data_IF_340336120146
#
_entry.id   IF_340336120146
#
_cell.length_a   1.000
_cell.length_b   1.000
_cell.length_c   1.000
_cell.angle_alpha   90.00
_cell.angle_beta   90.00
_cell.angle_gamma   90.00
#
_symmetry.space_group_name_H-M   'P 1'
#
loop_
_entity.id
_entity.type
_entity.pdbx_description
1 polymer ?
#
# COMPACT_ATOMS: atom_id res chain seq x y z
N UNK A 1 29.85 -28.07 16.04
CA UNK A 1 28.78 -27.15 16.94
C UNK A 1 29.09 -26.39 15.73
N UNK A 2 29.57 -26.24 14.27
CA UNK A 2 29.32 -25.24 13.28
C UNK A 2 28.53 -25.27 12.08
N UNK A 3 27.86 -26.66 12.25
CA UNK A 3 26.54 -26.34 11.32
C UNK A 3 25.19 -25.57 11.34
N UNK A 4 25.08 -25.33 12.46
CA UNK A 4 23.59 -24.38 13.15
C UNK A 4 23.73 -22.80 12.92
N UNK A 5 24.97 -22.38 12.44
CA UNK A 5 24.60 -21.52 11.93
C UNK A 5 25.06 -20.79 10.75
N UNK A 6 25.11 -21.76 9.83
CA UNK A 6 24.89 -21.60 8.18
C UNK A 6 23.67 -21.43 7.55
N UNK A 7 22.52 -22.49 8.78
CA UNK A 7 20.98 -22.78 8.30
C UNK A 7 20.28 -21.22 8.80
N UNK A 8 20.77 -20.37 9.82
CA UNK A 8 20.18 -19.24 10.49
C UNK A 8 20.40 -18.18 8.99
N UNK A 9 21.54 -18.28 8.48
CA UNK A 9 22.06 -16.84 7.18
C UNK A 9 20.65 -17.47 6.33
N UNK A 10 21.07 -18.40 5.82
CA UNK A 10 20.00 -19.01 5.01
C UNK A 10 18.46 -18.58 4.66
N UNK A 11 17.54 -19.16 5.53
CA UNK A 11 16.46 -18.50 5.98
C UNK A 11 16.55 -17.18 6.62
N UNK A 12 16.85 -16.35 6.95
CA UNK A 12 16.96 -14.90 6.32
C UNK A 12 17.10 -14.64 5.33
N UNK A 13 17.64 -14.68 4.77
CA UNK A 13 18.10 -14.64 2.80
C UNK A 13 16.57 -14.75 2.30
N UNK A 14 15.98 -16.01 2.83
CA UNK A 14 15.12 -16.26 1.99
C UNK A 14 13.82 -15.14 2.28
N UNK A 15 13.80 -14.55 3.07
CA UNK A 15 12.64 -13.64 3.98
C UNK A 15 12.56 -12.52 3.09
N UNK A 16 13.58 -12.24 2.82
CA UNK A 16 14.09 -10.73 1.99
C UNK A 16 12.87 -10.70 0.51
N UNK A 17 11.51 -9.77 1.08
CA UNK A 17 10.97 -9.37 -0.46
C UNK A 17 11.82 -10.23 -1.63
N UNK A 18 11.11 -11.08 -2.52
CA UNK A 18 11.80 -11.30 -3.46
C UNK A 18 11.71 -10.53 -4.78
N UNK A 19 10.99 -9.36 -4.44
CA UNK A 19 10.88 -8.52 -5.42
C UNK A 19 11.76 -7.54 -5.15
N UNK A 20 12.52 -7.72 -4.57
CA UNK A 20 13.96 -6.70 -4.23
C UNK A 20 14.79 -7.34 -4.86
N UNK A 21 15.09 -6.63 -5.90
CA UNK A 21 16.54 -6.88 -6.42
C UNK A 21 17.42 -5.63 -5.43
N UNK A 22 19.01 -6.54 -4.93
CA UNK A 22 19.59 -5.59 -4.34
C UNK A 22 20.00 -4.31 -5.34
N UNK A 23 19.76 -3.04 -5.04
CA UNK A 23 21.16 -2.01 -6.01
C UNK A 23 22.28 -2.44 -6.34
N UNK A 24 22.69 -2.54 -7.42
CA UNK A 24 23.71 -2.62 -8.73
C UNK A 24 24.44 -1.33 -8.64
N UNK A 25 25.50 -1.16 -7.81
CA UNK A 25 26.05 -0.03 -7.77
C UNK A 25 26.70 0.37 -9.32
N UNK A 26 26.72 2.51 -9.14
CA UNK A 26 26.56 2.95 -9.84
C UNK A 26 27.86 2.74 -11.25
N UNK A 27 27.42 2.34 -12.67
CA UNK A 27 28.75 2.17 -13.68
C UNK A 27 28.71 4.18 -13.92
N UNK A 28 29.94 4.83 -13.94
CA UNK A 28 30.32 5.83 -14.24
C UNK A 28 30.99 5.90 -15.50
N UNK A 29 29.82 6.13 -16.54
CA UNK A 29 30.09 6.54 -17.41
C UNK A 29 30.43 8.04 -17.84
N UNK A 30 31.25 8.03 -19.05
CA UNK A 30 31.87 9.39 -19.35
C UNK A 30 30.99 10.10 -20.28
N UNK A 31 30.45 11.67 -19.42
CA UNK A 31 29.92 12.59 -20.53
C UNK A 31 30.49 12.91 -21.71
N UNK A 32 30.06 12.94 -22.62
CA UNK A 32 30.09 13.49 -23.88
C UNK A 32 29.33 14.72 -24.33
N UNK A 33 30.36 15.76 -24.51
CA UNK A 33 29.87 17.01 -24.33
C UNK A 33 29.55 17.52 -25.78
N UNK A 34 28.41 18.12 -26.10
CA UNK A 34 28.01 18.65 -27.34
C UNK A 34 27.49 20.10 -27.40
N UNK A 35 28.80 20.84 -27.84
CA UNK A 35 28.75 22.47 -27.70
C UNK A 35 28.05 22.50 -29.42
N UNK A 36 25.98 23.29 -28.46
CA UNK A 36 25.38 23.89 -29.93
C UNK A 36 24.74 24.83 -29.96
N UNK A 37 25.45 26.33 -30.70
CA UNK A 37 25.20 27.48 -30.76
C UNK A 37 24.12 27.51 -31.27
N UNK A 38 23.00 28.30 -30.72
CA UNK A 38 22.00 28.68 -31.48
C UNK A 38 21.76 30.29 -31.19
N UNK A 39 21.38 31.32 -32.52
CA UNK A 39 21.65 32.80 -32.22
C UNK A 39 20.03 33.08 -31.26
N UNK A 40 20.12 34.45 -30.73
CA UNK A 40 19.22 35.10 -30.34
C UNK A 40 17.93 35.80 -30.78
N UNK A 41 17.36 35.95 -30.63
CA UNK A 41 15.69 37.28 -31.21
C UNK A 41 15.33 37.67 -29.76
N UNK A 42 15.28 38.73 -29.65
CA UNK A 42 14.84 39.62 -28.67
C UNK A 42 13.37 39.71 -28.92
N UNK A 43 12.64 40.41 -27.40
CA UNK A 43 11.29 41.07 -27.40
C UNK A 43 10.20 40.70 -26.75
N UNK A 44 9.83 41.03 -25.04
CA UNK A 44 8.76 41.55 -25.27
C UNK A 44 8.10 41.10 -23.57
N UNK A 45 8.61 41.89 -22.97
CA UNK A 45 8.05 42.12 -21.33
C UNK A 45 6.71 42.04 -21.24
N UNK A 46 6.19 41.17 -20.15
CA UNK A 46 4.61 41.39 -19.76
C UNK A 46 5.27 40.31 -18.30
N UNK A 47 5.24 40.62 -16.94
CA UNK A 47 5.30 39.69 -16.16
C UNK A 47 3.49 39.15 -15.49
N UNK A 48 3.20 38.62 -15.45
CA UNK A 48 1.93 38.08 -14.54
C UNK A 48 2.23 37.88 -13.21
N UNK A 49 1.68 38.32 -12.44
CA UNK A 49 1.49 38.32 -10.91
C UNK A 49 1.09 36.83 -10.46
N UNK A 50 2.17 36.16 -9.90
CA UNK A 50 1.99 35.26 -9.45
C UNK A 50 0.77 35.18 -8.38
N UNK A 51 0.26 35.08 -8.26
CA UNK A 51 -0.85 34.84 -7.57
C UNK A 51 -0.69 33.08 -6.95
N UNK A 52 0.00 33.05 -5.08
CA UNK A 52 0.21 32.31 -4.49
C UNK A 52 -1.02 31.55 -4.15
N UNK A 53 -1.61 30.98 -5.07
CA UNK A 53 -2.83 29.90 -4.40
C UNK A 53 -2.12 28.75 -3.99
N UNK A 54 -2.10 28.92 -2.33
CA UNK A 54 -1.74 27.56 -1.61
C UNK A 54 -2.73 26.42 -1.74
N UNK A 55 -2.12 25.20 -2.51
CA UNK A 55 -3.31 24.68 -2.43
C UNK A 55 -3.86 23.78 -1.06
N UNK A 56 -4.73 24.14 -1.25
CA UNK A 56 -5.95 23.19 -0.06
C UNK A 56 -5.42 21.98 -0.24
N UNK A 57 -5.28 20.97 0.73
CA UNK A 57 -5.31 20.05 0.99
C UNK A 57 -6.45 19.04 0.51
N UNK A 58 -6.46 18.50 -0.31
CA UNK A 58 -7.83 18.19 -1.17
C UNK A 58 -8.06 17.11 -0.22
N UNK A 59 -8.60 16.61 0.99
CA UNK A 59 -9.44 16.01 1.55
C UNK A 59 -9.51 14.53 0.62
N UNK A 60 -9.48 13.73 1.23
CA UNK A 60 -10.30 12.45 0.44
C UNK A 60 -11.75 12.17 0.85
N UNK A 61 -12.55 12.87 -0.25
CA UNK A 61 -13.85 12.70 0.00
C UNK A 61 -14.62 11.66 -0.89
N UNK A 62 -14.17 10.81 -0.63
CA UNK A 62 -14.76 9.73 -1.03
C UNK A 62 -15.65 8.72 -0.41
N UNK A 63 -17.09 9.35 -0.42
CA UNK A 63 -17.57 8.01 -0.02
C UNK A 63 -17.85 6.01 -0.08
N UNK A 64 -17.03 5.80 0.68
CA UNK A 64 -17.12 4.29 0.48
C UNK A 64 -16.03 3.59 -0.41
N UNK A 65 -14.94 4.27 -0.79
CA UNK A 65 -13.82 3.73 -1.05
C UNK A 65 -12.61 3.22 -0.08
N UNK A 66 -12.33 2.12 -0.07
CA UNK A 66 -11.20 1.82 0.46
C UNK A 66 -9.61 3.06 0.39
N UNK A 67 -9.49 3.15 1.06
CA UNK A 67 -7.86 3.48 1.16
C UNK A 67 -6.34 2.89 1.04
N UNK A 68 -5.76 2.78 0.17
CA UNK A 68 -4.46 1.82 0.05
C UNK A 68 -3.20 2.30 0.51
N UNK A 69 -2.03 1.78 1.18
CA UNK A 69 -1.28 2.35 1.10
C UNK A 69 0.03 1.17 1.18
N UNK A 70 1.59 2.01 0.39
CA UNK A 70 2.94 1.09 0.25
C UNK A 70 3.91 1.62 0.64
N UNK A 71 4.18 1.33 2.08
CA UNK A 71 5.30 2.36 2.37
C UNK A 71 6.62 1.97 0.75
N UNK A 72 7.58 2.72 1.26
CA UNK A 72 8.46 2.32 0.30
C UNK A 72 10.12 2.32 1.63
N UNK A 73 9.88 3.41 2.77
CA UNK A 73 10.82 4.04 3.87
C UNK A 73 9.75 4.76 4.61
N UNK A 74 10.99 5.06 5.70
CA UNK A 74 9.57 6.33 6.70
C UNK A 74 9.74 7.43 5.99
N UNK A 75 10.41 7.89 4.61
CA UNK A 75 10.56 9.43 4.13
C UNK A 75 9.13 8.87 2.83
N UNK A 76 9.02 7.93 2.25
CA UNK A 76 8.55 7.62 0.99
C UNK A 76 7.58 6.51 1.13
N UNK A 77 6.42 6.66 0.20
CA UNK A 77 5.10 5.93 0.50
C UNK A 77 4.41 6.46 -0.72
N UNK A 78 3.67 5.16 -1.63
CA UNK A 78 2.21 5.49 -2.18
C UNK A 78 1.26 5.46 -1.51
N UNK A 79 0.34 6.37 -1.74
CA UNK A 79 -1.58 6.07 -0.75
C UNK A 79 -1.97 6.05 -2.39
N UNK A 80 -2.91 5.37 -1.96
CA UNK A 80 -4.41 5.44 -3.29
C UNK A 80 -5.63 5.35 -2.52
N UNK A 81 -6.73 5.40 -3.66
CA UNK A 81 -7.89 5.42 -3.20
C UNK A 81 -8.68 4.72 -4.33
N UNK A 82 -9.07 3.27 -4.04
CA UNK A 82 -9.56 2.05 -4.69
C UNK A 82 -10.63 2.91 -5.57
N UNK A 83 -11.83 3.50 -5.90
CA UNK A 83 -12.65 4.06 -6.43
C UNK A 83 -13.21 2.75 -6.59
N UNK A 84 -14.52 2.89 -7.50
CA UNK A 84 -15.16 2.00 -7.47
C UNK A 84 -15.51 1.46 -9.40
N UNK A 85 -15.66 0.13 -10.06
CA UNK A 85 -16.32 -0.22 -11.33
C UNK A 85 -17.29 -0.60 -10.85
N UNK A 86 -18.11 0.12 -12.39
CA UNK A 86 -18.08 1.04 -13.12
C UNK A 86 -18.03 2.79 -12.82
N UNK A 87 -18.30 2.70 -11.45
CA UNK A 87 -18.34 3.89 -11.13
C UNK A 87 -17.13 5.36 -11.07
N UNK A 88 -15.93 4.51 -11.39
CA UNK A 88 -14.65 5.25 -10.88
C UNK A 88 -13.92 5.66 -9.58
N UNK A 89 -13.65 6.66 -9.71
CA UNK A 89 -13.09 7.75 -8.46
C UNK A 89 -11.27 6.95 -7.49
N UNK A 90 -10.89 6.30 -8.73
CA UNK A 90 -9.76 5.64 -8.13
C UNK A 90 -8.62 7.18 -8.16
N UNK A 91 -7.80 7.17 -7.22
CA UNK A 91 -6.49 8.07 -7.27
C UNK A 91 -5.08 7.48 -6.81
N UNK A 92 -4.35 8.32 -7.27
CA UNK A 92 -2.85 7.37 -6.64
C UNK A 92 -2.33 8.47 -6.27
N UNK A 93 -0.97 8.75 -5.44
CA UNK A 93 -0.34 9.62 -4.91
C UNK A 93 0.99 9.39 -4.56
N UNK A 94 1.85 10.04 -4.46
CA UNK A 94 3.40 9.47 -3.44
C UNK A 94 4.24 10.75 -2.75
N UNK A 95 4.43 10.33 -1.75
CA UNK A 95 5.40 11.34 -0.97
C UNK A 95 6.99 11.32 -0.83
N UNK A 96 7.94 11.83 -0.73
CA UNK A 96 8.68 11.63 -0.46
C UNK A 96 9.09 12.44 0.60
N UNK A 97 8.51 13.14 1.58
CA UNK A 97 8.62 14.06 2.72
C UNK A 97 8.08 13.68 3.86
N UNK A 98 8.00 12.28 4.09
CA UNK A 98 7.19 11.75 5.04
C UNK A 98 5.54 11.81 5.04
N UNK A 99 5.11 11.58 4.44
CA UNK A 99 4.00 11.96 4.11
C UNK A 99 3.47 13.72 4.98
N UNK A 100 4.22 14.66 4.50
CA UNK A 100 4.06 16.09 5.08
C UNK A 100 3.38 16.64 4.00
N UNK A 101 3.55 16.54 2.79
CA UNK A 101 2.90 16.47 1.30
C UNK A 101 2.61 15.36 0.94
N UNK A 102 1.54 15.40 -0.51
CA UNK A 102 1.07 14.51 -1.01
C UNK A 102 0.95 14.45 -2.84
N UNK A 103 1.92 14.06 -3.81
CA UNK A 103 1.99 14.47 -5.21
C UNK A 103 0.86 13.52 -6.14
N UNK A 104 -0.04 13.89 -6.43
CA UNK A 104 -1.12 13.59 -7.07
C UNK A 104 -0.39 12.90 -8.51
N UNK A 105 -0.70 11.54 -8.82
CA UNK A 105 -0.07 10.50 -9.76
C UNK A 105 -1.49 10.43 -11.11
N UNK A 106 -1.19 11.06 -12.29
CA UNK A 106 -2.11 10.96 -13.14
C UNK A 106 -2.44 9.74 -13.69
N UNK A 107 -3.55 8.60 -13.20
CA UNK A 107 -3.76 7.06 -13.51
C UNK A 107 -4.87 7.35 -14.61
N UNK A 108 -5.04 6.41 -15.63
CA UNK A 108 -5.81 6.27 -16.67
C UNK A 108 -6.90 5.13 -15.84
N UNK A 109 -6.79 4.30 -14.51
CA UNK A 109 -7.91 3.57 -13.89
C UNK A 109 -9.11 4.41 -13.28
N UNK A 110 -10.20 3.73 -13.65
CA UNK A 110 -11.20 4.27 -12.66
C UNK A 110 -11.41 3.56 -11.48
N UNK A 111 -10.84 2.87 -11.32
CA UNK A 111 -11.05 1.92 -10.11
C UNK A 111 -9.65 0.52 -10.01
N UNK A 112 -8.99 0.62 -8.74
CA UNK A 112 -7.04 0.14 -8.45
C UNK A 112 -7.61 -0.75 -7.51
N UNK A 113 -7.17 -1.99 -7.59
CA UNK A 113 -6.87 -2.93 -7.19
C UNK A 113 -5.67 -3.27 -6.01
N UNK A 114 -5.01 -3.07 -6.80
CA UNK A 114 -3.70 -3.01 -6.13
C UNK A 114 -2.39 -2.30 -6.28
N UNK A 115 -1.32 -1.56 -5.57
CA UNK A 115 -0.33 -0.98 -6.10
C UNK A 115 0.97 -1.82 -5.86
N UNK A 116 1.83 -1.93 -6.02
CA UNK A 116 2.87 -2.55 -5.93
C UNK A 116 4.05 -1.64 -6.09
N UNK A 117 5.11 -1.34 -5.40
CA UNK A 117 6.50 -0.72 -5.71
C UNK A 117 7.50 -1.90 -5.91
N UNK A 118 8.57 -1.34 -6.18
CA UNK A 118 9.95 -2.14 -6.10
C UNK A 118 10.66 -1.37 -5.95
N UNK A 119 10.89 -0.33 -6.32
CA UNK A 119 11.84 1.49 -5.89
C UNK A 119 11.04 2.39 -6.16
N UNK A 120 11.86 3.91 -5.70
CA UNK A 120 11.08 4.94 -5.57
C UNK A 120 10.57 5.09 -6.62
N UNK A 121 11.22 5.04 -7.92
CA UNK A 121 10.44 5.64 -9.52
C UNK A 121 9.35 4.42 -9.83
N UNK A 122 9.58 3.01 -9.51
CA UNK A 122 9.09 2.04 -10.02
C UNK A 122 8.02 1.10 -9.70
N UNK A 123 6.57 1.54 -10.65
CA UNK A 123 4.99 1.12 -9.71
C UNK A 123 3.91 0.15 -10.70
N UNK A 124 4.14 -0.47 -10.20
CA UNK A 124 3.04 -1.31 -10.91
C UNK A 124 1.40 -1.20 -9.83
N UNK A 125 0.58 -0.94 -10.87
CA UNK A 125 -0.79 -1.10 -10.68
C UNK A 125 -1.68 -1.41 -10.90
N UNK A 126 -2.63 -2.25 -10.59
CA UNK A 126 -3.75 -3.00 -11.29
C UNK A 126 -5.18 -2.22 -11.20
N UNK A 127 -5.77 -1.83 -11.72
CA UNK A 127 -6.97 -1.42 -12.10
C UNK A 127 -7.74 -1.62 -13.19
N UNK A 128 -8.75 -1.04 -13.59
CA UNK A 128 -10.04 -1.19 -14.47
C UNK A 128 -10.02 -0.16 -14.99
N UNK A 129 -10.37 0.04 -16.14
CA UNK A 129 -10.61 1.19 -17.20
C UNK A 129 -11.80 0.84 -17.45
N UNK A 130 -12.72 1.97 -17.79
CA UNK A 130 -14.45 1.89 -18.21
C UNK A 130 -15.08 0.96 -17.69
N UNK A 131 -16.28 0.75 -18.53
CA UNK A 131 -17.36 -0.32 -17.78
C UNK A 131 -17.34 -1.57 -17.44
N UNK A 132 -16.04 -2.44 -18.01
CA UNK A 132 -15.89 -3.75 -18.24
C UNK A 132 -15.48 -4.00 -16.71
N UNK A 133 -15.34 -3.50 -15.78
CA UNK A 133 -14.24 -4.05 -14.43
C UNK A 133 -13.30 -5.44 -14.90
N UNK A 134 -12.47 -5.40 -16.12
CA UNK A 134 -11.76 -6.29 -16.26
C UNK A 134 -10.02 -5.92 -15.77
N UNK A 135 -9.84 -6.52 -14.59
CA UNK A 135 -8.20 -5.88 -14.24
C UNK A 135 -7.21 -6.20 -15.30
N UNK A 136 -5.97 -5.10 -15.94
CA UNK A 136 -5.63 -4.87 -16.10
C UNK A 136 -3.96 -4.41 -15.10
N UNK A 137 -2.93 -4.33 -15.13
CA UNK A 137 -1.86 -4.03 -14.91
C UNK A 137 -0.52 -3.08 -15.51
N UNK A 138 -0.71 -1.41 -15.71
CA UNK A 138 0.22 -0.43 -15.75
C UNK A 138 1.03 -0.33 -14.68
N UNK A 139 2.49 -0.52 -15.74
CA UNK A 139 3.80 0.05 -14.83
C UNK A 139 4.47 1.23 -15.36
N UNK A 140 4.50 2.13 -14.70
CA UNK A 140 5.87 2.69 -14.12
C UNK A 140 7.19 3.05 -13.67
N UNK A 141 7.90 3.85 -14.60
CA UNK A 141 9.18 3.61 -14.53
C UNK A 141 10.05 4.85 -13.57
N UNK A 142 9.25 6.07 -13.95
CA UNK A 142 9.33 7.42 -13.42
C UNK A 142 8.64 8.23 -12.79
N UNK A 143 7.91 7.09 -11.57
CA UNK A 143 7.40 7.96 -10.65
C UNK A 143 5.88 8.24 -11.34
N UNK A 144 5.43 7.48 -11.89
CA UNK A 144 3.88 7.70 -12.30
C UNK A 144 3.57 8.88 -13.81
N UNK A 145 4.79 9.24 -14.16
CA UNK A 145 4.60 10.30 -15.18
C UNK A 145 4.35 9.43 -16.66
N UNK A 146 5.18 8.65 -16.92
CA UNK A 146 4.33 7.41 -17.95
C UNK A 146 3.82 6.19 -17.47
N UNK A 147 3.21 6.03 -17.96
CA UNK A 147 2.67 4.55 -18.14
C UNK A 147 2.64 3.37 -19.15
N UNK A 148 3.27 2.52 -19.26
CA UNK A 148 3.11 1.03 -20.15
C UNK A 148 2.43 -0.17 -19.64
N UNK A 149 2.04 -1.18 -20.25
CA UNK A 149 1.41 -2.11 -20.45
C UNK A 149 2.44 -2.89 -18.98
N UNK A 150 1.82 -4.03 -17.94
CA UNK A 150 2.38 -4.49 -16.70
C UNK A 150 2.79 -5.43 -17.39
N UNK A 151 2.28 -6.13 -18.50
CA UNK A 151 2.23 -7.65 -18.68
C UNK A 151 1.06 -8.42 -17.83
N UNK A 152 1.76 -9.52 -17.37
CA UNK A 152 1.20 -11.31 -16.28
C UNK A 152 0.84 -10.59 -15.14
N UNK A 153 -0.01 -10.40 -14.37
CA UNK A 153 -0.25 -10.11 -13.11
C UNK A 153 -0.06 -11.31 -12.59
N UNK A 154 1.23 -10.99 -12.24
CA UNK A 154 2.19 -12.21 -10.89
C UNK A 154 2.27 -11.87 -9.57
N UNK A 155 1.11 -10.90 -9.15
CA UNK A 155 1.13 -10.23 -7.40
C UNK A 155 -0.62 -11.12 -6.98
N UNK A 156 -0.99 -10.83 -5.79
CA UNK A 156 -2.16 -10.90 -5.23
C UNK A 156 -3.04 -9.83 -5.53
N UNK A 157 -4.19 -9.35 -5.89
CA UNK A 157 -4.98 -8.63 -5.74
C UNK A 157 -6.45 -8.97 -5.32
N UNK A 158 -7.18 -8.31 -5.31
CA UNK A 158 -8.69 -8.38 -5.33
C UNK A 158 -9.34 -8.27 -6.60
N UNK A 159 -10.47 -8.76 -7.03
CA UNK A 159 -10.85 -8.37 -8.02
C UNK A 159 -12.08 -7.68 -7.57
N UNK A 160 -11.79 -6.63 -8.83
CA UNK A 160 -13.09 -5.92 -8.53
C UNK A 160 -14.30 -6.06 -9.68
N UNK A 161 -14.05 -7.08 -10.42
CA UNK A 161 -15.12 -7.69 -10.97
C UNK A 161 -15.95 -8.79 -9.88
N UNK A 162 -15.60 -9.29 -9.19
CA UNK A 162 -15.83 -10.05 -8.49
C UNK A 162 -15.34 -9.93 -7.34
N UNK A 163 -15.85 -9.06 -6.23
CA UNK A 163 -15.72 -8.46 -5.04
C UNK A 163 -15.38 -9.53 -4.12
N UNK A 164 -15.76 -10.18 -3.91
CA UNK A 164 -15.81 -11.76 -2.88
C UNK A 164 -14.53 -12.59 -3.16
N UNK A 165 -13.79 -12.12 -4.21
CA UNK A 165 -12.76 -13.07 -4.99
C UNK A 165 -11.42 -12.31 -4.83
N UNK A 166 -10.54 -12.67 -4.28
CA UNK A 166 -8.87 -12.60 -3.94
C UNK A 166 -8.07 -13.52 -5.48
N UNK A 167 -7.05 -13.15 -5.97
CA UNK A 167 -6.26 -13.72 -7.12
C UNK A 167 -5.05 -13.82 -6.47
N UNK A 168 -4.42 -14.87 -6.13
CA UNK A 168 -2.93 -14.87 -6.43
C UNK A 168 -2.10 -14.99 -7.24
N UNK A 169 -0.83 -14.57 -7.06
CA UNK A 169 0.39 -14.48 -8.01
C UNK A 169 0.18 -15.38 -9.21
N UNK A 170 -0.16 -16.76 -8.73
CA UNK A 170 -0.90 -17.52 -10.07
C UNK A 170 -2.11 -17.58 -11.35
N UNK A 171 -2.38 -16.28 -10.41
CA UNK A 171 -3.98 -16.10 -11.45
C UNK A 171 -5.26 -16.80 -10.91
N UNK A 172 -4.91 -17.88 -9.73
CA UNK A 172 -6.01 -18.53 -9.56
C UNK A 172 -6.98 -17.64 -8.06
N UNK A 173 -8.17 -17.48 -8.46
CA UNK A 173 -9.03 -17.04 -7.40
C UNK A 173 -9.45 -17.84 -6.02
N UNK A 174 -9.69 -17.37 -5.71
CA UNK A 174 -10.44 -17.87 -4.17
C UNK A 174 -11.27 -16.84 -3.59
N UNK A 175 -12.15 -17.33 -2.58
CA UNK A 175 -13.04 -16.20 -1.86
C UNK A 175 -13.23 -16.67 -0.41
N UNK A 176 -11.81 -15.48 0.25
CA UNK A 176 -11.30 -16.07 1.45
C UNK A 176 -12.35 -15.32 2.33
N UNK A 177 -13.43 -14.41 2.11
CA UNK A 177 -14.54 -13.84 3.09
C UNK A 177 -15.51 -14.63 2.91
N UNK A 178 -15.91 -15.84 1.92
CA UNK A 178 -17.03 -16.53 1.98
C UNK A 178 -17.83 -15.78 1.16
N UNK A 179 -18.96 -15.55 1.55
CA UNK A 179 -20.23 -14.58 0.53
C UNK A 179 -19.72 -13.03 0.79
N UNK A 180 -19.08 -12.50 1.80
CA UNK A 180 -18.28 -11.02 2.17
C UNK A 180 -17.41 -10.50 0.85
N UNK A 181 -17.47 -9.24 0.68
CA UNK A 181 -16.17 -8.59 -0.06
C UNK A 181 -15.11 -8.84 0.97
N UNK A 182 -14.35 -9.12 -0.06
CA UNK A 182 -12.55 -8.78 0.25
C UNK A 182 -12.39 -7.21 0.07
N UNK A 183 -12.17 -6.37 1.22
CA UNK A 183 -11.92 -5.43 1.19
C UNK A 183 -10.44 -4.98 0.95
N UNK A 184 -9.51 -5.56 1.67
CA UNK A 184 -8.09 -5.33 1.03
C UNK A 184 -7.01 -7.20 0.99
N UNK A 185 -6.05 -6.52 0.20
CA UNK A 185 -4.88 -7.95 0.13
C UNK A 185 -3.52 -7.40 0.91
N UNK A 186 -3.03 -7.75 1.86
CA UNK A 186 -1.33 -7.83 2.23
C UNK A 186 -0.93 -9.26 1.62
N UNK A 187 0.31 -9.30 0.79
CA UNK A 187 1.29 -10.73 0.54
C UNK A 187 2.34 -10.45 0.84
N UNK A 188 2.54 -11.62 1.47
CA UNK A 188 4.59 -11.23 1.85
C UNK A 188 4.96 -12.26 0.58
N UNK A 189 4.46 -13.42 0.28
CA UNK A 189 4.79 -13.97 -0.79
C UNK A 189 3.86 -14.61 -1.70
N UNK A 190 4.34 -15.55 -2.60
CA UNK A 190 3.31 -16.32 -3.57
C UNK A 190 2.23 -16.93 -3.08
N UNK A 191 2.73 -17.86 -1.70
CA UNK A 191 1.71 -18.54 -1.14
C UNK A 191 1.12 -17.68 0.37
N UNK A 192 1.95 -16.52 0.78
CA UNK A 192 1.40 -16.24 2.31
C UNK A 192 0.96 -14.89 1.84
N UNK A 193 -0.30 -14.97 2.61
CA UNK A 193 -1.44 -13.62 2.29
C UNK A 193 -2.36 -13.01 3.25
N UNK A 194 -2.62 -12.08 3.76
CA UNK A 194 -3.63 -11.49 4.61
C UNK A 194 -4.90 -11.07 3.97
N UNK A 195 -6.20 -11.36 4.38
CA UNK A 195 -7.42 -10.53 4.20
C UNK A 195 -8.09 -9.96 4.77
N UNK A 196 -8.56 -8.43 4.72
CA UNK A 196 -9.24 -7.70 5.21
C UNK A 196 -10.90 -8.10 4.61
N UNK A 197 -11.67 -8.53 5.40
CA UNK A 197 -13.19 -8.51 5.23
C UNK A 197 -14.14 -7.64 5.56
N UNK A 198 -15.40 -7.63 4.72
CA UNK A 198 -16.41 -6.63 5.14
C UNK A 198 -16.47 -6.23 6.14
N UNK A 199 -16.98 -7.43 6.67
CA UNK A 199 -17.14 -7.65 8.25
C UNK A 199 -16.27 -7.32 9.00
N UNK A 200 -15.36 -7.00 9.07
CA UNK A 200 -13.91 -6.17 9.80
C UNK A 200 -13.24 -8.07 10.22
N UNK A 201 -13.33 -8.92 10.02
CA UNK A 201 -12.32 -10.03 9.74
C UNK A 201 -11.51 -10.35 9.18
N UNK A 202 -10.18 -10.37 9.42
CA UNK A 202 -8.80 -10.84 9.27
C UNK A 202 -9.15 -12.33 9.27
N UNK A 203 -8.60 -12.96 7.68
CA UNK A 203 -8.12 -14.51 7.28
C UNK A 203 -6.75 -14.51 6.68
N UNK A 204 -6.06 -15.35 7.03
CA UNK A 204 -4.63 -15.79 5.98
C UNK A 204 -4.68 -17.08 5.65
N UNK A 205 -3.77 -17.03 4.68
CA UNK A 205 -3.39 -18.18 3.94
C UNK A 205 -1.92 -17.86 3.81
N UNK A 206 -1.27 -19.46 4.56
CA UNK A 206 0.27 -19.83 3.73
C UNK A 206 0.26 -21.00 2.77
N UNK A 207 -0.34 -21.28 1.67
CA UNK A 207 -0.89 -22.15 0.92
C UNK A 207 -1.14 -21.75 -0.83
N UNK A 208 -1.06 -20.62 -0.91
CA UNK A 208 -0.88 -19.76 -2.16
C UNK A 208 -3.13 -19.50 -2.00
N UNK A 209 -3.67 -19.85 -1.07
CA UNK A 209 -4.98 -19.68 -1.39
C UNK A 209 -6.13 -20.83 -0.99
N UNK A 210 -5.33 -21.89 -0.97
CA UNK A 210 -5.64 -23.25 -1.21
C UNK A 210 -6.86 -23.18 0.52
N UNK A 211 -6.53 -22.63 1.49
CA UNK A 211 -6.92 -22.49 3.02
C UNK A 211 -6.81 -21.57 3.11
N UNK A 212 -8.02 -20.51 4.06
CA UNK A 212 -7.87 -19.82 4.77
C UNK A 212 -7.96 -19.79 6.18
N UNK A 213 -7.96 -19.17 6.96
CA UNK A 213 -7.97 -19.58 8.63
C UNK A 213 -8.26 -17.94 9.00
N UNK A 214 -9.05 -17.84 9.67
CA UNK A 214 -9.76 -17.00 10.05
C UNK A 214 -8.49 -16.54 11.69
N UNK A 215 -7.94 -15.17 11.63
CA UNK A 215 -7.13 -14.76 12.88
C UNK A 215 -7.47 -14.20 13.57
N UNK A 216 -8.26 -12.59 13.31
CA UNK A 216 -9.27 -11.80 14.30
C UNK A 216 -9.94 -12.07 15.30
N UNK A 217 -10.05 -13.38 15.32
CA UNK A 217 -10.85 -13.71 16.53
C UNK A 217 -11.66 -12.67 17.41
N UNK A 218 -12.62 -12.25 16.90
CA UNK A 218 -13.53 -11.25 17.31
C UNK A 218 -13.34 -9.79 17.16
N UNK A 219 -12.47 -9.56 16.98
CA UNK A 219 -11.31 -7.93 16.66
C UNK A 219 -12.20 -7.80 15.33
N UNK A 220 -12.63 -6.13 15.56
CA UNK A 220 -13.56 -5.63 14.05
C UNK A 220 -12.68 -5.13 13.21
N UNK A 221 -11.39 -5.63 12.41
CA UNK A 221 -10.29 -4.94 11.81
C UNK A 221 -11.12 -3.62 11.11
N UNK A 222 -10.10 -2.82 10.73
CA UNK A 222 -10.12 -1.62 9.44
C UNK A 222 -9.35 -1.64 8.94
N UNK A 223 -7.99 -1.99 9.23
CA UNK A 223 -6.94 -2.11 7.98
C UNK A 223 -5.77 -3.73 8.52
N UNK A 224 -5.48 -3.91 7.45
CA UNK A 224 -4.41 -5.15 7.67
C UNK A 224 -3.23 -5.25 6.68
N UNK A 225 -2.30 -5.51 7.31
CA UNK A 225 -0.73 -5.13 6.53
C UNK A 225 -0.32 -6.89 6.97
N UNK A 226 0.57 -7.62 6.45
CA UNK A 226 0.70 -8.83 6.33
C UNK A 226 2.62 -8.55 6.47
N UNK A 227 2.64 -9.63 7.30
CA UNK A 227 4.60 -9.43 8.03
C UNK A 227 4.77 -10.88 8.56
N UNK A 228 6.29 -10.65 8.76
CA UNK A 228 6.63 -11.46 9.63
C UNK A 228 7.21 -11.41 10.73
N UNK A 229 6.88 -12.40 11.75
CA UNK A 229 6.91 -12.49 13.00
C UNK A 229 7.51 -13.67 13.50
N UNK A 230 8.73 -14.05 14.20
CA UNK A 230 9.14 -15.59 14.03
C UNK A 230 9.24 -16.78 13.43
N UNK A 231 9.35 -16.02 12.44
CA UNK A 231 9.31 -16.53 11.34
C UNK A 231 8.16 -17.40 10.64
N UNK A 232 7.07 -16.66 10.90
CA UNK A 232 5.65 -17.22 10.56
C UNK A 232 4.90 -15.92 10.19
N UNK A 233 3.91 -16.41 9.87
CA UNK A 233 2.96 -15.07 9.27
C UNK A 233 2.08 -14.68 10.27
N UNK A 234 2.26 -13.20 10.29
CA UNK A 234 1.68 -12.64 11.80
C UNK A 234 0.50 -11.63 10.59
N UNK A 235 -0.96 -11.09 11.21
CA UNK A 235 -1.10 -9.80 10.42
C UNK A 235 -1.14 -9.17 11.33
N UNK A 236 -1.02 -7.48 10.95
CA UNK A 236 -0.61 -6.16 12.00
C UNK A 236 -2.16 -5.79 11.24
N UNK A 237 -2.81 -5.29 12.17
CA UNK A 237 -4.04 -5.06 12.21
C UNK A 237 -4.54 -3.67 12.86
N UNK A 238 -5.37 -3.29 12.43
CA UNK A 238 -5.62 -1.61 13.01
C UNK A 238 -7.07 -1.82 13.06
N UNK A 239 -7.74 -0.91 14.52
CA UNK A 239 -9.32 -1.55 14.91
C UNK A 239 -9.35 -0.57 15.83
N UNK A 240 -10.65 -0.34 16.40
CA UNK A 240 -11.55 0.37 17.40
C UNK A 240 -11.15 -0.36 18.63
N UNK A 241 -10.55 0.13 19.72
CA UNK A 241 -10.60 -0.78 20.86
C UNK A 241 -11.06 0.08 22.16
N UNK A 242 -11.36 -0.85 23.58
CA UNK A 242 -11.40 0.09 24.24
C UNK A 242 -10.20 0.57 24.73
N UNK A 243 -9.92 1.32 25.67
CA UNK A 243 -8.98 2.01 26.26
C UNK A 243 -8.24 2.83 25.01
N UNK A 244 -8.33 2.92 23.77
CA UNK A 244 -7.58 3.52 22.77
C UNK A 244 -8.81 4.84 22.16
N UNK A 245 -8.35 6.27 22.44
CA UNK A 245 -9.47 6.99 21.83
C UNK A 245 -9.35 7.12 20.70
N UNK A 246 -9.14 6.60 19.46
CA UNK A 246 -8.96 6.09 18.36
C UNK A 246 -8.66 4.88 17.77
N UNK A 247 -7.18 4.53 16.88
CA UNK A 247 -7.45 3.72 16.24
C UNK A 247 -6.23 2.72 16.82
N UNK A 248 -6.55 1.94 17.60
CA UNK A 248 -5.34 0.69 17.69
C UNK A 248 -4.41 -0.10 17.04
N UNK A 249 -3.27 0.04 17.06
CA UNK A 249 -2.58 -1.05 16.18
C UNK A 249 -2.12 -2.24 16.86
N UNK A 250 -2.01 -3.51 16.35
CA UNK A 250 -1.82 -5.09 17.46
C UNK A 250 -1.45 -5.47 16.07
N UNK A 251 -0.53 -6.34 16.62
CA UNK A 251 -0.29 -7.74 15.69
C UNK A 251 -1.09 -9.13 16.46
N UNK A 252 -1.30 -9.69 15.29
CA UNK A 252 -1.90 -11.25 15.51
C UNK A 252 -1.26 -12.12 15.17
N UNK A 253 -0.51 -12.59 15.82
CA UNK A 253 0.43 -14.10 15.49
C UNK A 253 0.04 -15.48 15.96
N UNK A 254 0.25 -16.62 15.58
CA UNK A 254 -0.29 -17.57 15.92
C UNK A 254 -1.22 -17.94 16.96
N UNK A 255 -2.41 -16.82 16.73
CA UNK A 255 -3.73 -16.54 17.51
C UNK A 255 -3.65 -15.97 18.82
N UNK A 256 -2.56 -15.20 19.01
CA UNK A 256 -2.81 -14.06 20.05
C UNK A 256 -2.45 -13.04 19.51
N UNK A 257 -3.42 -12.21 20.18
CA UNK A 257 -3.18 -10.41 19.92
C UNK A 257 -2.20 -10.07 20.60
N UNK A 258 -1.23 -8.88 20.50
CA UNK A 258 -0.13 -8.49 20.97
C UNK A 258 -0.62 -6.68 20.37
N UNK A 259 -1.40 -6.15 21.52
CA UNK A 259 -0.73 -4.18 21.48
C UNK A 259 -0.07 -3.65 21.12
N UNK A 260 0.08 -2.64 20.41
CA UNK A 260 1.39 -2.45 20.01
C UNK A 260 0.71 -0.58 20.12
N UNK A 261 0.88 0.31 19.58
CA UNK A 261 0.58 1.49 19.26
C UNK A 261 -1.05 2.05 19.32
N UNK A 262 -1.35 3.16 19.96
CA UNK A 262 -2.66 3.80 20.18
C UNK A 262 -2.38 5.40 19.63
N UNK A 263 -3.19 5.27 18.30
CA UNK A 263 -3.22 6.52 17.32
C UNK A 263 -4.61 7.16 17.91
N UNK A 264 -4.56 8.35 19.09
CA UNK A 264 -5.52 9.48 19.54
C UNK A 264 -6.37 10.41 17.48
N UNK A 265 -7.24 10.39 18.25
CA UNK A 265 -8.24 11.20 16.89
C UNK A 265 -8.59 12.26 17.35
N UNK A 266 -7.97 12.53 18.58
CA UNK A 266 -8.34 14.02 19.65
C UNK A 266 -10.31 14.07 19.54
N UNK A 267 -10.65 12.92 19.74
CA UNK A 267 -12.24 13.05 20.10
C UNK A 267 -13.17 13.12 18.71
N UNK A 268 -12.64 13.03 17.47
CA UNK A 268 -13.35 12.82 16.35
C UNK A 268 -13.79 11.20 16.48
N UNK A 269 -15.15 11.31 15.54
CA UNK A 269 -15.60 9.54 15.60
C UNK A 269 -15.22 8.60 15.18
N UNK A 270 -14.89 7.78 15.62
CA UNK A 270 -14.48 6.23 15.12
C UNK A 270 -15.50 5.88 14.07
N UNK A 271 -16.48 6.14 13.98
CA UNK A 271 -18.32 5.84 13.12
C UNK A 271 -16.97 5.98 11.56
N UNK A 272 -17.92 4.87 10.81
CA UNK A 272 -17.71 4.68 8.93
C UNK A 272 -16.30 4.77 9.01
N UNK A 273 -15.01 4.68 10.01
CA UNK A 273 -13.62 4.26 9.77
C UNK A 273 -13.17 2.99 8.48
N UNK A 274 -14.26 1.83 8.54
CA UNK A 274 -13.86 0.67 7.81
C UNK A 274 -12.99 1.07 6.43
N UNK A 275 -13.21 1.81 5.86
CA UNK A 275 -12.84 1.86 4.08
C UNK A 275 -11.82 3.22 4.02
N UNK A 276 -11.75 3.93 5.34
CA UNK A 276 -11.00 5.42 5.64
C UNK A 276 -9.26 4.95 6.40
N UNK A 277 -9.05 3.48 6.60
CA UNK A 277 -8.05 3.31 7.26
C UNK A 277 -6.75 2.42 6.58
N UNK A 278 -5.76 2.69 6.44
CA UNK A 278 -4.66 1.82 5.27
C UNK A 278 -3.38 1.80 6.62
N UNK A 279 -3.13 0.45 6.39
CA UNK A 279 -2.11 0.42 7.77
C UNK A 279 -0.85 -0.05 6.55
N UNK A 280 0.53 -0.27 6.66
CA UNK A 280 1.27 -0.91 6.35
C UNK A 280 2.49 -0.45 7.01
N UNK A 281 3.39 -1.37 7.70
CA UNK A 281 4.97 -1.43 8.09
C UNK A 281 5.50 -2.34 7.67
N UNK A 282 7.12 -1.49 6.99
CA UNK A 282 8.49 -2.33 6.74
C UNK A 282 9.42 -2.11 7.72
N UNK A 283 9.92 -3.52 8.30
CA UNK A 283 10.61 -2.56 9.40
C UNK A 283 10.37 -2.19 10.59
N UNK A 284 11.00 -1.26 10.78
CA UNK A 284 10.54 -0.26 12.09
C UNK A 284 9.93 0.93 11.32
N UNK A 285 9.68 0.99 9.73
CA UNK A 285 8.90 2.29 9.54
C UNK A 285 7.64 1.87 9.24
N UNK A 286 6.31 2.27 10.24
CA UNK A 286 4.86 2.73 9.64
C UNK A 286 4.33 3.74 9.43
N UNK A 287 3.03 3.32 8.50
CA UNK A 287 2.46 4.11 8.12
C UNK A 287 0.72 3.76 8.34
N UNK A 288 0.40 4.59 8.90
CA UNK A 288 -1.15 4.12 8.99
C UNK A 288 -1.52 6.03 8.42
N UNK A 289 -2.88 5.53 7.30
CA UNK A 289 -3.50 6.59 7.61
C UNK A 289 -5.10 6.35 7.88
N UNK A 290 -5.79 7.50 8.32
CA UNK A 290 -6.65 7.59 9.02
C UNK A 290 -7.68 8.51 8.92
N UNK A 291 -8.87 8.45 7.87
CA UNK A 291 -9.66 9.43 7.24
C UNK A 291 -8.83 10.97 6.76
N UNK A 292 -7.68 10.64 5.98
CA UNK A 292 -7.33 11.55 4.95
C UNK A 292 -5.57 11.75 5.60
N UNK A 293 -5.96 11.76 6.94
CA UNK A 293 -4.60 11.75 8.16
C UNK A 293 -3.50 10.95 8.15
N UNK A 294 -2.36 11.31 8.00
CA UNK A 294 -1.32 10.91 7.88
C UNK A 294 -0.78 10.47 9.35
N UNK A 295 0.04 9.31 9.82
CA UNK A 295 0.65 8.64 10.91
C UNK A 295 1.74 8.10 10.50
N UNK A 296 3.11 8.69 11.02
CA UNK A 296 4.33 7.80 10.83
C UNK A 296 4.90 7.12 12.12
N UNK A 297 5.41 5.67 12.04
CA UNK A 297 5.96 5.38 12.91
C UNK A 297 7.42 4.98 12.88
N UNK A 298 8.40 5.13 14.04
CA UNK A 298 9.94 4.50 13.27
C UNK A 298 10.40 3.43 14.57
N UNK A 299 9.52 3.15 15.12
CA UNK A 299 9.34 1.47 16.01
C UNK A 299 8.46 0.57 15.82
N UNK A 300 8.40 0.57 14.67
CA UNK A 300 7.48 -0.84 13.80
C UNK A 300 6.02 -0.58 14.59
N UNK A 301 5.08 0.58 14.68
CA UNK A 301 3.73 0.61 14.98
C UNK A 301 3.61 0.61 16.62
N UNK A 302 4.35 0.65 17.45
CA UNK A 302 4.10 1.08 18.76
C UNK A 302 4.03 2.45 19.51
N UNK A 303 4.97 3.19 18.77
CA UNK A 303 4.67 5.19 18.59
C UNK A 303 4.22 4.96 17.22
N UNK A 304 3.37 6.31 17.68
CA UNK A 304 2.64 6.81 16.03
C UNK A 304 2.80 8.64 15.98
N UNK A 305 3.09 9.67 15.30
CA UNK A 305 3.27 10.76 15.22
C UNK A 305 2.72 11.64 14.15
N UNK A 306 2.13 12.44 13.98
CA UNK A 306 1.99 12.94 12.89
C UNK A 306 3.46 13.77 11.53
N UNK A 307 3.61 13.45 10.91
CA UNK A 307 4.79 14.23 9.70
C UNK A 307 4.77 15.46 10.20
#
# INVERSE_FOLDING_TARGET
MALLAVDVALVSAAFRNPFRQPATAPVTGAAATVTGTVPGSAGGTSTPAATSSTPAATGFSGSGSMVGLVPIDSARAWRFVQGACPGGGASLAHTDNGGRTWEDVPIPFGAISRVQVTDAAKVVVVGTEGAGCRETALRSTDTGQTWASGGALALWYRSLATPTAVVNSNGRAGTPCGNGKALSVSALSATSAAVLCESGKVVETADGGGNWVEVSRGLSALAVDARVEASKLAALVAYVADGCSGVQVASIAAGATTKLGCVDLGGRSNDGLLTHVALSVEGNAGWLIVDGDTYTSDDGGKTWSTP
#
